data_IF_000470089192
#
_entry.id   IF_000470089192
#
_cell.length_a   1.000
_cell.length_b   1.000
_cell.length_c   1.000
_cell.angle_alpha   90.00
_cell.angle_beta   90.00
_cell.angle_gamma   90.00
#
_symmetry.space_group_name_H-M   'P 1'
#
loop_
_entity.id
_entity.type
_entity.pdbx_description
1 polymer ?
#
# COMPACT_ATOMS: atom_id res chain seq x y z
N UNK A 1 1.47 -5.45 19.58
CA UNK A 1 2.83 -4.70 19.76
C UNK A 1 2.76 -3.68 18.77
N UNK A 2 3.62 -2.82 18.74
CA UNK A 2 3.99 -1.81 17.50
C UNK A 2 2.53 -1.55 17.04
N UNK A 3 2.42 -2.45 16.10
CA UNK A 3 1.85 -2.28 14.77
C UNK A 3 0.32 -3.11 14.90
N UNK A 4 0.22 -3.62 16.37
CA UNK A 4 -1.62 -4.56 16.64
C UNK A 4 -2.33 -2.82 16.05
N UNK A 5 -2.24 -2.00 16.46
CA UNK A 5 -3.75 -1.09 16.57
C UNK A 5 -3.44 -0.19 15.14
N UNK A 6 -2.39 -0.70 14.09
CA UNK A 6 -2.85 0.08 13.31
C UNK A 6 -3.88 -0.21 11.93
N UNK A 7 -4.65 0.47 11.08
CA UNK A 7 -5.44 0.05 10.50
C UNK A 7 -4.92 -1.18 9.51
N UNK A 8 -5.33 -2.22 9.43
CA UNK A 8 -5.71 -3.32 8.70
C UNK A 8 -4.74 -4.22 9.28
N UNK A 9 -4.67 -4.18 10.87
CA UNK A 9 -3.55 -4.96 11.13
C UNK A 9 -3.40 -6.12 12.53
N UNK A 10 -4.67 -6.01 12.58
CA UNK A 10 -5.33 -6.48 14.67
C UNK A 10 -5.60 -8.12 14.27
N UNK A 11 -5.57 -8.33 12.77
CA UNK A 11 -5.95 -9.54 12.04
C UNK A 11 -5.87 -9.52 10.99
N UNK A 12 -5.60 -10.76 10.36
CA UNK A 12 -5.92 -11.18 8.83
C UNK A 12 -6.69 -10.91 7.63
N UNK A 13 -7.88 -11.31 8.75
CA UNK A 13 -9.21 -11.42 8.28
C UNK A 13 -9.77 -9.81 7.60
N UNK A 14 -9.61 -8.94 7.82
CA UNK A 14 -9.94 -7.25 7.20
C UNK A 14 -9.34 -7.43 5.53
N UNK A 15 -7.44 -7.58 6.19
CA UNK A 15 -7.13 -8.19 4.69
C UNK A 15 -7.35 -8.77 3.32
N UNK A 16 -8.10 -10.21 4.19
CA UNK A 16 -8.46 -11.46 3.29
C UNK A 16 -9.60 -11.01 2.84
N UNK A 17 -10.15 -9.98 3.53
CA UNK A 17 -11.86 -10.00 2.88
C UNK A 17 -11.74 -8.86 1.84
N UNK A 18 -10.73 -7.82 2.17
CA UNK A 18 -10.71 -6.80 0.68
C UNK A 18 -10.18 -7.43 -0.46
N UNK A 19 -9.24 -8.35 -0.62
CA UNK A 19 -8.61 -9.16 -1.54
C UNK A 19 -9.76 -10.21 -2.18
N UNK A 20 -10.39 -10.79 -1.23
CA UNK A 20 -11.59 -11.99 -1.92
C UNK A 20 -12.80 -10.75 -2.46
N UNK A 21 -12.96 -9.81 -2.12
CA UNK A 21 -13.92 -8.85 -2.33
C UNK A 21 -13.16 -8.14 -3.97
N UNK A 22 -12.35 -7.70 -3.59
CA UNK A 22 -11.57 -6.90 -4.85
C UNK A 22 -11.71 -8.11 -6.52
N UNK A 23 -11.15 -9.57 -5.53
CA UNK A 23 -11.12 -10.38 -7.13
C UNK A 23 -12.67 -11.02 -7.41
N UNK A 24 -13.33 -10.93 -6.53
CA UNK A 24 -15.01 -11.08 -7.15
C UNK A 24 -14.89 -10.16 -8.04
N UNK A 25 -14.88 -8.72 -7.79
CA UNK A 25 -15.57 -7.64 -8.15
C UNK A 25 -14.58 -7.78 -9.60
N UNK A 26 -13.14 -7.86 -9.54
CA UNK A 26 -12.64 -7.56 -10.97
C UNK A 26 -12.97 -8.91 -12.01
N UNK A 27 -12.57 -10.44 -11.06
CA UNK A 27 -12.96 -11.02 -12.43
C UNK A 27 -14.51 -12.04 -12.21
N UNK A 28 -15.47 -11.52 -11.71
CA UNK A 28 -16.81 -11.85 -11.55
C UNK A 28 -17.69 -10.89 -12.12
N UNK A 29 -18.25 -9.84 -11.03
CA UNK A 29 -18.87 -9.05 -10.98
C UNK A 29 -19.07 -7.98 -11.69
N UNK A 30 -17.92 -7.02 -12.53
CA UNK A 30 -17.50 -6.25 -12.69
C UNK A 30 -17.78 -6.81 -14.67
N UNK A 31 -16.62 -7.40 -14.87
CA UNK A 31 -17.27 -7.83 -16.36
C UNK A 31 -18.28 -8.18 -16.53
N UNK A 32 -19.51 -8.91 -15.82
CA UNK A 32 -20.78 -9.22 -16.16
C UNK A 32 -21.60 -7.95 -16.33
N UNK A 33 -21.31 -6.80 -15.23
CA UNK A 33 -21.85 -5.55 -14.61
C UNK A 33 -21.49 -4.19 -16.65
N UNK A 34 -20.06 -4.66 -17.42
CA UNK A 34 -19.57 -4.09 -18.34
C UNK A 34 -20.02 -4.80 -20.04
N UNK A 35 -20.57 -6.19 -19.41
CA UNK A 35 -20.89 -6.69 -20.97
C UNK A 35 -21.72 -5.78 -21.59
N UNK A 36 -22.82 -4.63 -21.38
CA UNK A 36 -23.46 -4.87 -22.12
C UNK A 36 -23.61 -2.42 -22.20
N UNK A 37 -22.47 -2.41 -21.82
CA UNK A 37 -21.97 -0.87 -20.75
C UNK A 37 -20.76 -0.25 -21.91
N UNK A 38 -20.96 0.55 -22.14
CA UNK A 38 -19.81 1.32 -22.82
C UNK A 38 -18.50 1.65 -22.02
N UNK A 39 -17.21 1.21 -22.08
CA UNK A 39 -16.42 1.69 -21.31
C UNK A 39 -16.24 3.36 -20.57
N UNK A 40 -15.99 3.55 -19.31
CA UNK A 40 -16.40 4.77 -19.11
C UNK A 40 -14.89 5.37 -18.87
N UNK A 41 -14.94 6.88 -19.48
CA UNK A 41 -14.04 7.41 -19.41
C UNK A 41 -13.87 8.04 -18.35
N UNK A 42 -12.65 7.47 -17.86
CA UNK A 42 -11.74 7.65 -16.87
C UNK A 42 -10.17 8.92 -16.91
N UNK A 43 -10.12 9.02 -17.61
CA UNK A 43 -8.82 9.87 -18.27
C UNK A 43 -8.11 11.00 -17.51
N UNK A 44 -9.05 11.98 -17.11
CA UNK A 44 -8.76 12.59 -16.02
C UNK A 44 -8.44 12.54 -14.67
N UNK A 45 -9.48 11.39 -13.92
CA UNK A 45 -9.45 10.62 -13.19
C UNK A 45 -8.18 9.58 -12.69
N UNK A 46 -7.74 9.50 -13.75
CA UNK A 46 -6.17 8.40 -14.35
C UNK A 46 -5.16 9.43 -13.91
N UNK A 47 -5.17 10.59 -14.51
CA UNK A 47 -4.19 11.63 -14.83
C UNK A 47 -3.67 11.54 -13.16
N UNK A 48 -5.04 12.28 -12.68
CA UNK A 48 -4.86 12.43 -11.44
C UNK A 48 -4.61 11.49 -10.22
N UNK A 49 -4.65 10.26 -10.30
CA UNK A 49 -4.49 9.02 -9.20
C UNK A 49 -3.22 8.81 -9.89
N UNK A 50 -2.56 8.43 -11.00
CA UNK A 50 -1.34 8.37 -11.22
C UNK A 50 -0.20 9.58 -11.12
N UNK A 51 -0.56 10.70 -10.92
CA UNK A 51 0.00 12.04 -10.32
C UNK A 51 0.32 12.17 -8.74
N UNK A 52 -0.77 11.55 -7.87
CA UNK A 52 -0.80 11.40 -6.15
C UNK A 52 0.33 9.97 -6.04
N UNK A 53 -0.23 9.06 -6.99
CA UNK A 53 0.78 8.02 -6.46
C UNK A 53 2.11 8.01 -7.08
N UNK A 54 2.81 9.00 -7.35
CA UNK A 54 4.12 9.29 -8.19
C UNK A 54 4.60 10.17 -6.36
N UNK A 55 3.78 11.29 -6.23
CA UNK A 55 4.03 11.71 -4.90
C UNK A 55 4.34 11.09 -4.28
N UNK A 56 3.27 9.61 -3.63
CA UNK A 56 3.34 9.04 -2.62
C UNK A 56 4.50 8.50 -2.30
N UNK A 57 5.21 7.77 -3.47
CA UNK A 57 5.99 7.00 -4.12
C UNK A 57 7.44 7.67 -3.32
N UNK A 58 7.31 8.57 -3.87
CA UNK A 58 8.34 9.57 -3.63
C UNK A 58 9.13 9.92 -2.03
N UNK A 59 7.55 9.88 -2.02
CA UNK A 59 7.72 10.24 0.00
C UNK A 59 8.31 8.93 0.68
N UNK A 60 7.30 7.75 0.33
CA UNK A 60 7.84 6.51 0.87
C UNK A 60 9.65 5.87 0.45
N UNK A 61 9.83 6.59 -1.13
CA UNK A 61 11.36 5.80 -1.15
C UNK A 61 12.26 6.96 -0.18
N UNK A 62 12.00 8.41 -0.12
CA UNK A 62 12.44 8.99 0.84
C UNK A 62 12.43 8.53 2.19
N UNK A 63 11.83 8.46 2.72
CA UNK A 63 11.48 7.85 4.66
C UNK A 63 12.32 6.44 4.07
N UNK A 64 11.97 5.62 3.48
CA UNK A 64 12.89 4.27 3.69
C UNK A 64 14.69 4.84 3.36
N UNK A 65 14.82 5.35 2.56
CA UNK A 65 15.94 5.95 2.36
C UNK A 65 16.61 6.50 3.57
N UNK A 66 15.73 7.72 4.30
CA UNK A 66 16.30 8.61 5.35
C UNK A 66 16.41 7.37 6.69
N UNK A 67 15.44 6.49 6.90
CA UNK A 67 15.40 5.94 8.21
C UNK A 67 16.21 4.89 8.03
N UNK A 68 16.70 3.90 6.75
CA UNK A 68 17.19 3.06 6.61
C UNK A 68 18.37 3.45 6.13
N UNK A 69 18.39 3.21 4.80
CA UNK A 69 19.55 2.72 3.98
C UNK A 69 20.97 4.26 3.55
N UNK A 70 20.56 4.93 4.09
CA UNK A 70 21.80 6.30 3.94
C UNK A 70 22.35 6.30 5.38
N UNK A 71 21.80 6.21 6.33
CA UNK A 71 22.60 6.62 7.61
C UNK A 71 22.98 5.90 8.31
N UNK A 72 21.71 4.88 8.66
CA UNK A 72 22.12 3.71 9.56
C UNK A 72 21.87 1.88 9.71
N UNK A 73 21.24 1.86 8.43
CA UNK A 73 21.55 0.27 8.03
C UNK A 73 22.80 0.27 7.08
N UNK A 74 23.17 -1.60 7.29
CA UNK A 74 24.28 -1.91 6.57
C UNK A 74 23.75 -2.28 5.13
N UNK A 75 24.16 -2.48 3.91
CA UNK A 75 24.20 -3.07 2.88
C UNK A 75 23.91 -4.63 2.75
N UNK A 76 24.06 -5.17 4.19
CA UNK A 76 24.22 -6.50 4.27
C UNK A 76 23.23 -6.46 5.62
N UNK A 77 23.43 -7.68 6.32
CA UNK A 77 22.18 -8.54 6.83
C UNK A 77 22.24 -7.26 8.09
N UNK A 78 20.87 -6.45 8.27
CA UNK A 78 20.60 -5.68 9.41
C UNK A 78 19.04 -5.89 9.89
N UNK A 79 19.53 -6.75 11.52
CA UNK A 79 18.25 -6.89 11.85
C UNK A 79 17.28 -6.15 11.90
N UNK A 80 15.98 -6.94 12.64
CA UNK A 80 14.87 -5.73 12.93
C UNK A 80 15.35 -5.23 14.39
N UNK A 81 15.00 -3.41 14.42
CA UNK A 81 14.75 -3.25 15.86
C UNK A 81 13.62 -3.46 15.95
N UNK A 82 13.11 -3.57 17.27
CA UNK A 82 11.85 -3.95 18.02
C UNK A 82 11.59 -3.15 18.81
N UNK A 83 12.46 -2.07 19.26
CA UNK A 83 12.89 -1.07 20.17
C UNK A 83 11.08 0.04 20.16
N UNK A 84 10.86 1.02 20.41
CA UNK A 84 10.35 1.91 20.66
C UNK A 84 10.89 2.96 20.37
N UNK A 85 11.85 3.24 20.14
CA UNK A 85 12.78 4.43 19.36
C UNK A 85 11.79 5.30 18.27
N UNK A 86 11.95 6.11 18.24
CA UNK A 86 11.29 7.36 16.90
C UNK A 86 12.03 6.95 15.80
N UNK A 87 12.86 6.05 15.78
CA UNK A 87 13.31 5.49 14.58
C UNK A 87 13.15 4.67 13.83
N UNK A 88 12.81 3.07 14.92
CA UNK A 88 12.00 2.21 14.73
C UNK A 88 10.93 1.96 14.30
N UNK A 89 10.07 3.36 14.96
CA UNK A 89 8.43 3.74 14.83
C UNK A 89 8.27 4.51 13.60
N UNK A 90 8.84 4.57 12.77
CA UNK A 90 9.08 5.48 11.15
C UNK A 90 9.32 4.60 10.52
#
# INVERSE_FOLDING_TARGET
PRTRDWFLMSSPVPGASIMIGYLYFVLSWGPRHMEHRKPYQLKNTLIFYNFLQVLLSIWLFWEGLDGAWLNKYSWKCEPVDFSNSPEALR
#
